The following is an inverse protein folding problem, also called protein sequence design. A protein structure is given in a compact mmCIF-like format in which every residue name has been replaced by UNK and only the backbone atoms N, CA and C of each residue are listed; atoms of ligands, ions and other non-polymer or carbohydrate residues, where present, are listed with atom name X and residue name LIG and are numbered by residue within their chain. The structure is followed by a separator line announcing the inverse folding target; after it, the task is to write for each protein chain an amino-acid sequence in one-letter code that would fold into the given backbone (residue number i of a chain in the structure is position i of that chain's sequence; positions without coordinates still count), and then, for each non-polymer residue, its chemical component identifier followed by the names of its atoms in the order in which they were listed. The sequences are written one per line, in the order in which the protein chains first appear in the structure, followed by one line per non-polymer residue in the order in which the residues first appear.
data_IF_896008499361
#
_entry.id   IF_896008499361
#
_cell.length_a   1.000
_cell.length_b   1.000
_cell.length_c   1.000
_cell.angle_alpha   90.00
_cell.angle_beta   90.00
_cell.angle_gamma   90.00
#
_symmetry.space_group_name_H-M   'P 1'
#
loop_
_entity.id
_entity.type
_entity.pdbx_description
1 polymer ?
#
# COMPACT_ATOMS: atom_id res chain seq x y z
N UNK A 1 -3.01 -5.72 2.27
CA UNK A 1 -3.93 -5.53 1.32
C UNK A 1 -4.53 -4.27 1.37
N UNK A 2 -5.25 -3.72 2.65
CA UNK A 2 -5.62 -2.80 3.13
C UNK A 2 -5.29 -1.05 2.48
N UNK A 3 -3.79 -1.59 2.39
CA UNK A 3 -2.94 0.18 1.81
C UNK A 3 -3.05 0.13 0.50
N UNK A 4 -2.78 -0.61 -0.35
CA UNK A 4 -3.40 -0.61 -1.69
C UNK A 4 -4.52 -0.75 -2.16
N UNK A 5 -5.99 -1.16 -1.51
CA UNK A 5 -6.79 -0.89 -1.55
C UNK A 5 -7.36 0.78 -1.45
N UNK A 6 -6.63 1.42 0.11
CA UNK A 6 -6.75 2.95 0.43
C UNK A 6 -6.01 3.75 -0.85
N UNK A 7 -4.83 3.21 -1.17
CA UNK A 7 -4.46 4.32 -1.95
C UNK A 7 -5.20 4.21 -4.03
N UNK A 8 -5.90 3.05 -4.42
CA UNK A 8 -6.45 3.09 -5.73
C UNK A 8 -7.70 3.55 -5.81
N UNK A 9 -8.51 3.22 -4.06
CA UNK A 9 -9.83 3.88 -4.26
C UNK A 9 -9.89 5.39 -3.93
N UNK A 10 -11.03 6.46 -4.38
CA UNK A 10 -10.73 7.92 -4.59
C UNK A 10 -11.64 8.27 -3.29
N UNK A 11 -11.85 7.62 -2.00
CA UNK A 11 -12.23 7.82 -0.87
C UNK A 11 -11.29 8.53 0.04
N UNK A 12 -11.39 10.31 -0.25
CA UNK A 12 -10.52 10.72 0.49
C UNK A 12 -9.22 10.59 -0.13
N UNK A 13 -8.50 12.00 0.70
CA UNK A 13 -6.72 12.01 0.77
C UNK A 13 -6.15 11.00 1.77
N UNK A 14 -5.47 10.17 1.66
CA UNK A 14 -4.88 8.99 1.89
C UNK A 14 -3.56 9.70 2.99
N UNK A 15 -3.07 9.02 4.07
CA UNK A 15 -2.05 9.44 5.20
C UNK A 15 -1.55 8.41 5.31
N UNK A 16 -0.18 7.85 5.12
CA UNK A 16 0.72 6.77 5.50
C UNK A 16 2.01 7.32 6.19
N UNK A 17 2.04 6.84 7.68
CA UNK A 17 3.13 6.84 8.18
C UNK A 17 4.25 5.32 8.14
N UNK A 18 5.45 5.67 8.41
CA UNK A 18 6.04 3.96 9.00
C UNK A 18 5.54 3.86 9.88
N UNK A 19 5.34 2.28 9.71
CA UNK A 19 5.61 1.59 11.07
C UNK A 19 6.89 1.36 11.47
N UNK A 20 7.10 0.52 13.19
CA UNK A 20 8.31 0.75 13.64
C UNK A 20 8.43 -1.08 13.95
N UNK A 21 9.47 -2.16 14.54
CA UNK A 21 9.60 -3.32 14.95
C UNK A 21 9.46 -2.78 16.62
N UNK A 22 8.48 -3.90 17.20
CA UNK A 22 8.52 -3.30 18.55
C UNK A 22 8.40 -5.34 19.01
N UNK A 23 8.61 -5.23 20.22
CA UNK A 23 8.71 -6.64 20.92
C UNK A 23 7.84 -6.69 22.04
N UNK A 24 7.36 -5.72 22.67
CA UNK A 24 6.44 -5.53 23.49
C UNK A 24 5.43 -4.57 23.52
N UNK A 25 4.06 -4.39 23.80
CA UNK A 25 2.80 -3.93 23.51
C UNK A 25 3.12 -2.52 24.01
N UNK A 26 3.70 -2.24 24.71
CA UNK A 26 3.91 -0.66 25.10
C UNK A 26 5.02 0.08 24.96
N UNK A 27 5.71 -0.61 23.70
CA UNK A 27 7.09 0.03 23.33
C UNK A 27 6.49 1.18 22.08
N UNK A 28 7.24 2.36 22.14
CA UNK A 28 6.52 3.53 21.68
C UNK A 28 7.83 3.16 20.46
N UNK A 29 8.06 4.79 19.62
CA UNK A 29 8.70 4.91 18.59
C UNK A 29 10.55 4.53 18.86
N UNK A 30 11.20 4.30 18.04
CA UNK A 30 12.35 4.24 18.33
C UNK A 30 13.14 5.70 18.60
N UNK A 31 13.85 5.21 20.25
CA UNK A 31 14.44 6.34 20.76
C UNK A 31 15.67 6.05 21.26
N UNK A 32 16.70 7.22 21.45
CA UNK A 32 17.93 7.19 21.44
C UNK A 32 18.15 7.00 23.38
N UNK A 33 19.27 6.60 23.77
CA UNK A 33 19.19 6.93 25.52
C UNK A 33 18.81 8.28 26.50
N UNK A 34 18.75 8.98 25.48
CA UNK A 34 18.05 10.27 26.15
C UNK A 34 16.45 10.64 25.84
N UNK A 35 15.80 10.03 25.26
CA UNK A 35 14.49 9.59 24.90
C UNK A 35 14.14 10.64 24.05
N UNK A 36 15.14 10.76 22.88
CA UNK A 36 15.28 11.51 21.51
C UNK A 36 14.56 10.76 20.57
N UNK A 37 13.71 10.97 19.74
CA UNK A 37 13.19 10.02 18.37
C UNK A 37 14.45 9.93 17.61
N UNK A 38 14.83 8.94 17.51
CA UNK A 38 15.72 8.92 16.37
C UNK A 38 14.88 8.54 15.04
N UNK A 39 15.30 9.10 13.59
CA UNK A 39 14.69 9.32 12.77
C UNK A 39 15.08 7.68 11.90
N UNK A 40 14.16 7.30 11.24
CA UNK A 40 14.43 6.77 9.96
C UNK A 40 15.70 6.72 9.18
N UNK A 41 16.59 5.85 9.01
CA UNK A 41 17.58 5.94 8.29
C UNK A 41 17.30 5.20 6.49
N UNK A 42 17.24 5.55 5.81
CA UNK A 42 17.03 4.60 4.31
C UNK A 42 18.92 3.89 4.28
N UNK A 43 18.72 2.51 4.23
CA UNK A 43 19.60 1.75 3.78
C UNK A 43 20.16 1.96 2.20
N UNK A 44 20.99 1.08 1.74
CA UNK A 44 21.70 1.51 0.29
C UNK A 44 20.51 0.50 -0.53
N UNK A 45 20.36 -0.80 0.23
CA UNK A 45 19.29 -1.27 -0.74
C UNK A 45 17.68 -0.96 -0.59
N UNK A 46 17.81 0.59 0.01
CA UNK A 46 16.15 0.97 -0.19
C UNK A 46 15.08 0.78 1.12
N UNK A 47 16.00 -0.79 1.97
CA UNK A 47 15.17 -0.68 3.53
C UNK A 47 15.18 0.37 4.51
N UNK A 48 14.45 0.58 5.23
CA UNK A 48 14.60 1.43 6.41
C UNK A 48 15.63 0.60 7.17
N UNK A 49 16.23 1.50 8.21
CA UNK A 49 17.19 1.04 9.30
C UNK A 49 16.10 1.57 11.02
N UNK A 50 17.17 1.75 11.53
CA UNK A 50 16.73 2.30 13.04
C UNK A 50 15.34 1.45 13.39
N UNK A 51 15.07 0.57 13.41
CA UNK A 51 14.08 0.37 13.75
C UNK A 51 12.62 0.46 13.28
N UNK A 52 12.30 1.21 11.88
CA UNK A 52 11.12 1.29 10.93
C UNK A 52 10.93 0.74 9.82
N UNK A 53 9.93 -0.06 9.68
CA UNK A 53 9.34 -0.67 8.79
C UNK A 53 9.56 -0.25 7.42
N UNK A 54 8.99 1.36 7.06
CA UNK A 54 8.63 1.82 5.77
C UNK A 54 7.92 1.98 4.90
N UNK A 55 7.04 1.19 5.21
CA UNK A 55 5.76 0.35 4.22
C UNK A 55 5.57 1.33 3.09
N UNK A 56 5.81 2.67 3.24
CA UNK A 56 5.52 3.25 2.07
C UNK A 56 6.61 3.05 0.78
N UNK A 57 7.89 2.16 0.84
CA UNK A 57 8.53 2.00 0.42
C UNK A 57 8.82 0.78 -0.31
N UNK A 58 7.86 -0.33 0.11
CA UNK A 58 7.39 -1.17 -0.38
C UNK A 58 6.89 -1.33 -2.21
N UNK A 59 7.64 -2.02 -3.14
CA UNK A 59 7.60 -1.94 -4.06
C UNK A 59 5.51 -1.73 -4.59
N UNK A 60 4.81 -2.87 -3.70
CA UNK A 60 3.11 -2.13 -4.32
C UNK A 60 2.59 -1.09 -3.73
N UNK A 61 3.28 -0.87 -2.62
CA UNK A 61 2.86 1.07 -1.61
C UNK A 61 3.28 1.77 -3.08
N UNK A 62 4.38 1.66 -3.15
CA UNK A 62 4.92 3.25 -3.67
C UNK A 62 4.12 3.15 -5.50
N UNK A 63 4.21 1.79 -6.09
CA UNK A 63 3.65 2.34 -7.20
C UNK A 63 1.79 2.36 -7.42
N UNK A 64 1.62 1.81 -6.15
CA UNK A 64 0.40 2.39 -5.91
C UNK A 64 0.08 4.09 -5.57
N UNK A 65 0.83 4.41 -4.79
CA UNK A 65 0.85 6.09 -4.77
C UNK A 65 1.35 6.80 -6.56
N UNK A 66 1.87 6.05 -7.14
CA UNK A 66 2.20 6.69 -8.74
C UNK A 66 0.97 6.27 -9.32
N UNK A 67 0.31 5.19 -9.03
CA UNK A 67 -0.98 5.10 -10.14
C UNK A 67 -1.98 5.77 -9.55
N UNK A 68 -1.95 6.19 -8.03
CA UNK A 68 -3.15 7.12 -7.57
C UNK A 68 -3.03 8.26 -8.42
N UNK A 69 -1.46 8.91 -8.63
CA UNK A 69 -1.71 10.61 -9.16
C UNK A 69 -2.30 10.24 -10.59
N UNK A 70 -1.64 8.92 -11.43
CA UNK A 70 -2.29 9.03 -13.06
C UNK A 70 -3.95 9.05 -12.64
N UNK A 71 -4.68 8.32 -12.21
CA UNK A 71 -6.19 8.48 -11.50
C UNK A 71 -6.74 9.55 -11.36
N UNK A 72 -6.21 10.21 -10.72
CA UNK A 72 -6.50 11.40 -9.46
C UNK A 72 -7.79 12.47 -10.60
N UNK A 73 -8.88 12.19 -9.63
CA UNK A 73 -10.07 12.78 -10.12
C UNK A 73 -10.63 12.32 -10.99
N UNK A 74 -10.59 11.32 -11.39
CA UNK A 74 -11.42 10.37 -12.05
C UNK A 74 -12.52 8.95 -10.58
N UNK A 75 -13.62 8.70 -10.93
CA UNK A 75 -14.39 8.06 -10.23
C UNK A 75 -13.95 6.47 -10.40
N UNK A 76 -14.73 5.53 -9.55
CA UNK A 76 -15.04 4.13 -10.04
C UNK A 76 -15.96 4.08 -10.73
N UNK A 77 -15.69 2.81 -11.54
CA UNK A 77 -16.33 2.84 -12.82
C UNK A 77 -16.20 1.25 -12.58
N UNK A 78 -17.16 0.11 -13.26
CA UNK A 78 -16.84 -1.28 -13.82
C UNK A 78 -16.76 -2.08 -12.24
N UNK A 79 -17.81 -1.78 -11.16
CA UNK A 79 -17.37 -2.36 -10.08
C UNK A 79 -17.29 -3.63 -10.31
N UNK A 80 -16.52 -4.29 -9.82
CA UNK A 80 -16.91 -5.97 -10.07
C UNK A 80 -16.79 -6.74 -8.53
N UNK A 81 -17.33 -8.11 -8.19
CA UNK A 81 -16.75 -8.82 -7.31
C UNK A 81 -17.09 -9.98 -7.31
N UNK A 82 -16.73 -11.25 -7.06
CA UNK A 82 -16.85 -12.73 -7.06
C UNK A 82 -17.85 -12.90 -5.71
N UNK A 83 -18.38 -11.95 -4.82
CA UNK A 83 -19.04 -12.04 -3.97
C UNK A 83 -18.25 -12.73 -2.95
N UNK A 84 -16.83 -13.05 -2.83
CA UNK A 84 -15.96 -13.78 -1.78
C UNK A 84 -14.72 -13.30 -1.54
N UNK A 85 -14.02 -13.40 -2.22
CA UNK A 85 -12.45 -12.80 -2.43
C UNK A 85 -11.89 -12.26 -3.27
N UNK A 86 -12.44 -11.58 -4.58
CA UNK A 86 -11.78 -11.09 -5.34
C UNK A 86 -12.72 -9.40 -5.58
N UNK A 87 -11.87 -8.28 -5.96
CA UNK A 87 -12.99 -7.30 -6.50
C UNK A 87 -12.04 -6.70 -7.17
N UNK A 88 -12.65 -6.56 -8.75
CA UNK A 88 -11.82 -5.51 -9.28
C UNK A 88 -12.93 -3.94 -9.51
N UNK A 89 -11.92 -3.02 -10.00
CA UNK A 89 -12.93 -1.73 -10.51
C UNK A 89 -11.64 -0.85 -11.46
N UNK A 90 -12.49 -0.30 -12.42
CA UNK A 90 -11.59 0.27 -13.09
C UNK A 90 -11.87 2.41 -12.45
N UNK A 91 -10.81 3.45 -12.94
CA UNK A 91 -10.59 4.63 -12.53
C UNK A 91 -11.05 5.36 -13.96
N UNK A 92 -12.53 5.25 -14.44
CA UNK A 92 -12.85 5.87 -15.76
C UNK A 92 -12.17 4.75 -16.73
N UNK A 93 -11.08 5.59 -17.90
CA UNK A 93 -10.19 5.29 -18.86
C UNK A 93 -9.05 5.19 -18.54
N UNK A 94 -8.58 5.90 -17.49
CA UNK A 94 -7.07 6.11 -16.82
C UNK A 94 -6.42 4.78 -15.70
N UNK A 95 -7.15 3.80 -15.43
CA UNK A 95 -6.75 2.75 -14.86
C UNK A 95 -7.59 1.50 -14.43
N UNK A 96 -7.20 0.36 -13.97
CA UNK A 96 -7.92 -0.77 -13.44
C UNK A 96 -6.99 -1.41 -12.55
N UNK A 97 -7.83 -1.65 -11.39
CA UNK A 97 -7.09 -2.61 -10.42
C UNK A 97 -8.32 -3.58 -9.71
N UNK A 98 -7.24 -4.61 -9.39
CA UNK A 98 -7.81 -6.12 -9.11
C UNK A 98 -7.18 -6.62 -7.82
N UNK A 99 -7.88 -6.72 -7.04
CA UNK A 99 -7.29 -7.37 -5.76
C UNK A 99 -7.82 -9.37 -5.45
N UNK A 100 -6.78 -9.78 -4.84
CA UNK A 100 -7.57 -11.17 -4.30
C UNK A 100 -6.58 -11.04 -3.21
N UNK A 101 -7.97 -11.92 -1.74
CA UNK A 101 -7.17 -12.47 -0.74
C UNK A 101 -7.62 -13.75 -0.68
N UNK A 102 -7.47 -14.72 -2.02
CA UNK A 102 -7.38 -16.12 -2.26
C UNK A 102 -5.65 -16.86 -2.08
N UNK A 103 -5.84 -17.68 -0.88
CA UNK A 103 -4.98 -18.06 -0.94
C UNK A 103 -4.77 -19.26 -1.66
N UNK A 104 -3.39 -19.09 -2.67
CA UNK A 104 -3.07 -20.12 -3.63
C UNK A 104 -4.43 -20.32 -5.03
N UNK A 105 -3.75 -19.20 -5.85
CA UNK A 105 -4.68 -19.37 -7.31
C UNK A 105 -3.59 -18.45 -7.49
N UNK A 106 -2.17 -19.05 -8.49
CA UNK A 106 -2.00 -18.82 -10.20
C UNK A 106 -2.99 -18.93 -10.69
N UNK A 107 -3.96 -19.67 -10.57
CA UNK A 107 -5.15 -19.59 -11.57
C UNK A 107 -5.67 -18.22 -11.25
N UNK A 108 -6.03 -17.58 -13.12
CA UNK A 108 -6.59 -16.10 -12.99
C UNK A 108 -6.41 -14.78 -12.62
N UNK A 109 -5.56 -14.75 -11.77
CA UNK A 109 -4.85 -13.34 -12.10
C UNK A 109 -4.91 -13.10 -13.22
N UNK A 110 -6.25 -12.16 -13.96
CA UNK A 110 -6.04 -11.28 -15.16
C UNK A 110 -4.81 -10.59 -14.32
N UNK A 111 -3.87 -10.83 -15.43
CA UNK A 111 -2.57 -10.26 -15.45
C UNK A 111 -3.46 -8.68 -16.22
N UNK A 112 -4.06 -7.63 -15.80
CA UNK A 112 -3.99 -6.16 -15.89
C UNK A 112 -2.71 -5.81 -15.94
N UNK A 113 -2.05 -5.95 -17.59
CA UNK A 113 -1.69 -4.76 -17.55
C UNK A 113 -1.39 -3.51 -17.62
N UNK A 114 -0.96 -3.04 -16.78
CA UNK A 114 -0.86 -1.34 -16.17
C UNK A 114 -0.75 -0.79 -17.94
N UNK A 115 -1.67 -0.07 -18.56
CA UNK A 115 -1.16 0.76 -19.74
C UNK A 115 -1.02 1.96 -19.20
#
# INVERSE_FOLDING_TARGET
MALAFMFSHPYGPPRMISSFAFDTYEQGLPQDENRNLISPKINEDGCCGNGYVCEYRWRQVYNLIKFRSVVAGTDVENWWSDGNQKIAFSRRNKGFVAFTNGGDSSENLIRGDIL
#
